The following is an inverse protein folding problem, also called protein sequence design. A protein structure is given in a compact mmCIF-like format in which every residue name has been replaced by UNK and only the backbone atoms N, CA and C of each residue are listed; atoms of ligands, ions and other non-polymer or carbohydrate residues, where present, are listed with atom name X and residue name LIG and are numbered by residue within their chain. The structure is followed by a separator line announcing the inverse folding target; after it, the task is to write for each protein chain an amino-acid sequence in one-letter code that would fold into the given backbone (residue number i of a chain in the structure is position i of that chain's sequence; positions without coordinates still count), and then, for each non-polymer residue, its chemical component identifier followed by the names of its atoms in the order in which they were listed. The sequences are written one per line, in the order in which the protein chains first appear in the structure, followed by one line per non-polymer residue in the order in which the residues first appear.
data_IF_661226196829
#
_entry.id   IF_661226196829
#
_cell.length_a   1.000
_cell.length_b   1.000
_cell.length_c   1.000
_cell.angle_alpha   90.00
_cell.angle_beta   90.00
_cell.angle_gamma   90.00
#
_symmetry.space_group_name_H-M   'P 1'
#
loop_
_entity.id
_entity.type
_entity.pdbx_description
1 polymer ?
#
# COMPACT_ATOMS: atom_id res chain seq x y z
N UNK A 1 -8.93 9.22 8.61
CA UNK A 1 -8.77 7.63 7.90
C UNK A 1 -9.79 8.29 6.35
N UNK A 2 -8.64 7.12 6.00
CA UNK A 2 -9.73 6.71 4.02
C UNK A 2 -9.80 5.34 3.86
N UNK A 3 -10.35 4.76 3.30
CA UNK A 3 -10.36 3.44 2.45
C UNK A 3 -9.44 3.55 1.15
N UNK A 4 -9.29 2.37 0.31
CA UNK A 4 -8.61 2.83 -0.24
C UNK A 4 -9.28 3.77 -2.04
N UNK A 5 -10.36 3.23 -2.15
CA UNK A 5 -11.32 4.33 -2.51
C UNK A 5 -11.67 5.63 -2.32
N UNK A 6 -12.13 6.04 -0.93
CA UNK A 6 -12.09 7.39 -0.56
C UNK A 6 -10.52 8.08 -0.76
N UNK A 7 -9.76 7.43 -0.25
CA UNK A 7 -8.56 7.92 -1.09
C UNK A 7 -7.91 8.28 -2.33
N UNK A 8 -8.27 7.35 -3.35
CA UNK A 8 -8.56 7.34 -4.67
C UNK A 8 -8.92 8.47 -5.24
N UNK A 9 -10.70 9.01 -4.55
CA UNK A 9 -11.05 10.01 -5.21
C UNK A 9 -10.88 11.43 -4.17
N UNK A 10 -10.05 11.71 -3.12
CA UNK A 10 -9.67 12.55 -2.53
C UNK A 10 -7.96 13.22 -2.98
N UNK A 11 -7.03 12.12 -3.28
CA UNK A 11 -5.83 12.34 -3.69
C UNK A 11 -5.32 11.42 -5.64
N UNK A 12 -6.05 11.90 -6.21
CA UNK A 12 -5.99 11.24 -7.32
C UNK A 12 -4.37 10.52 -8.46
N UNK A 13 -3.53 12.34 -7.68
CA UNK A 13 -2.31 12.32 -8.45
C UNK A 13 -1.41 10.96 -7.76
N UNK A 14 -1.04 10.94 -6.24
CA UNK A 14 -0.68 10.28 -5.79
C UNK A 14 -0.94 8.59 -6.05
N UNK A 15 -2.62 8.60 -6.02
CA UNK A 15 -3.22 7.40 -6.19
C UNK A 15 -2.68 6.73 -7.80
N UNK A 16 -2.54 7.46 -8.26
CA UNK A 16 -2.01 7.49 -9.96
C UNK A 16 -0.77 6.97 -10.24
N UNK A 17 0.24 7.48 -9.41
CA UNK A 17 1.33 6.99 -9.27
C UNK A 17 1.38 5.73 -8.63
N UNK A 18 1.31 6.14 -7.30
CA UNK A 18 0.98 4.43 -6.67
C UNK A 18 1.40 2.95 -7.83
N UNK A 19 -0.33 3.20 -8.26
CA UNK A 19 -0.88 2.26 -9.34
C UNK A 19 -0.54 2.04 -10.15
N UNK A 20 0.33 2.93 -10.77
CA UNK A 20 1.62 2.95 -11.89
C UNK A 20 2.42 2.27 -11.37
N UNK A 21 3.42 2.55 -10.27
CA UNK A 21 4.72 2.04 -10.23
C UNK A 21 4.26 0.84 -9.11
N UNK A 22 3.06 0.45 -8.49
CA UNK A 22 3.19 -1.09 -8.20
C UNK A 22 2.78 -1.77 -9.00
N UNK A 23 1.85 -1.65 -10.62
CA UNK A 23 1.85 -2.47 -11.56
C UNK A 23 3.10 -2.64 -12.50
N UNK A 24 3.85 -1.18 -12.67
CA UNK A 24 5.15 -1.74 -13.15
C UNK A 24 6.10 -2.38 -12.20
N UNK A 25 6.20 -2.72 -11.50
CA UNK A 25 7.24 -3.83 -10.07
C UNK A 25 6.37 -5.15 -10.17
N UNK A 26 5.55 -5.51 -10.51
CA UNK A 26 4.70 -6.70 -10.63
C UNK A 26 4.36 -6.97 -8.88
N UNK A 27 3.56 -5.60 -8.71
CA UNK A 27 2.66 -5.54 -7.51
C UNK A 27 3.52 -5.65 -6.65
N UNK A 28 4.74 -5.44 -6.46
CA UNK A 28 5.84 -5.39 -5.46
C UNK A 28 6.20 -3.80 -4.55
N UNK A 29 5.59 -4.25 -3.10
CA UNK A 29 6.39 -2.98 -2.50
C UNK A 29 6.99 -3.00 -1.09
N UNK A 30 7.26 -2.12 -0.68
CA UNK A 30 8.45 -2.13 0.70
C UNK A 30 7.60 -1.50 1.67
N UNK A 31 6.66 -2.68 2.60
CA UNK A 31 6.30 -2.07 3.69
C UNK A 31 7.35 -2.20 5.17
N UNK A 32 6.89 -1.00 6.08
CA UNK A 32 7.14 -0.69 7.10
C UNK A 32 6.46 -0.56 8.42
N UNK A 33 6.85 -1.75 9.06
CA UNK A 33 6.49 -1.62 10.66
C UNK A 33 7.57 -1.46 11.77
N UNK A 34 6.64 -1.70 12.60
CA UNK A 34 7.17 -1.24 14.18
C UNK A 34 7.38 -2.83 15.16
N UNK A 35 8.75 -2.82 14.88
CA UNK A 35 9.01 -4.24 15.91
C UNK A 35 9.00 -4.32 17.33
N UNK A 36 8.50 -5.38 17.77
CA UNK A 36 8.81 -5.33 19.57
C UNK A 36 9.65 -4.47 20.24
N UNK A 37 10.54 -3.79 19.93
CA UNK A 37 11.78 -3.22 20.65
C UNK A 37 11.60 -2.03 20.47
N UNK A 38 10.13 -1.42 18.83
CA UNK A 38 10.32 -0.32 18.49
C UNK A 38 10.95 0.76 17.24
N UNK A 39 11.86 -0.52 17.00
CA UNK A 39 12.89 -0.72 15.93
C UNK A 39 11.86 -0.78 14.63
N UNK A 40 12.52 0.04 13.53
CA UNK A 40 11.71 -0.15 12.55
C UNK A 40 11.85 -1.29 11.37
N UNK A 41 10.79 -2.13 10.73
CA UNK A 41 11.36 -3.07 10.08
C UNK A 41 10.72 -2.60 8.31
N UNK A 42 11.45 -3.26 7.86
CA UNK A 42 11.57 -3.38 6.40
C UNK A 42 10.93 -4.33 5.71
N UNK A 43 9.96 -4.86 4.94
CA UNK A 43 9.91 -5.97 4.21
C UNK A 43 9.10 -5.74 2.88
N UNK A 44 9.51 -7.22 2.19
CA UNK A 44 8.78 -6.55 0.97
C UNK A 44 7.46 -7.16 0.96
N UNK A 45 6.19 -6.75 0.05
CA UNK A 45 4.78 -7.15 0.19
C UNK A 45 4.37 -6.75 -1.26
N UNK A 46 2.81 -7.89 -1.59
CA UNK A 46 2.37 -7.47 -2.80
C UNK A 46 1.09 -6.93 -2.48
N UNK A 47 0.79 -5.90 -2.35
CA UNK A 47 -0.19 -5.43 -1.65
C UNK A 47 -1.48 -5.54 -2.86
N UNK A 48 -2.73 -5.67 -2.76
CA UNK A 48 -3.72 -5.70 -3.53
C UNK A 48 -5.33 -4.79 -3.18
N UNK A 49 -5.61 -3.83 -4.27
CA UNK A 49 -6.40 -3.02 -4.29
C UNK A 49 -8.13 -3.80 -4.85
N UNK A 50 -9.13 -4.42 -4.24
CA UNK A 50 -9.90 -5.09 -4.28
C UNK A 50 -10.99 -4.29 -3.75
N UNK A 51 -11.97 -4.66 -4.21
CA UNK A 51 -13.55 -4.07 -3.72
C UNK A 51 -13.56 -2.59 -2.79
N UNK A 52 -12.58 -2.08 -3.11
CA UNK A 52 -12.71 -0.62 -2.68
C UNK A 52 -11.71 -0.27 -1.45
N UNK A 53 -10.75 -1.09 -0.96
CA UNK A 53 -9.93 -1.73 -0.08
C UNK A 53 -8.58 -1.89 -0.64
N UNK A 54 -7.89 -1.46 0.22
CA UNK A 54 -6.37 -2.18 0.31
C UNK A 54 -6.05 -2.92 0.85
N UNK A 55 -5.58 -4.46 0.55
CA UNK A 55 -5.20 -5.40 1.43
C UNK A 55 -3.67 -5.50 1.65
N UNK A 56 -3.36 -5.87 2.46
CA UNK A 56 -1.92 -6.49 3.27
C UNK A 56 -1.99 -7.85 3.61
N UNK A 57 -1.74 -8.66 2.65
CA UNK A 57 -2.19 -10.75 2.72
C UNK A 57 -1.40 -10.80 2.26
N UNK A 58 -1.04 -12.56 2.82
CA UNK A 58 0.66 -12.70 2.24
C UNK A 58 0.28 -14.39 3.36
N UNK A 59 1.02 -14.64 3.50
CA UNK A 59 1.61 -16.11 4.27
C UNK A 59 1.47 -15.31 5.82
N UNK A 60 0.66 -16.78 6.31
CA UNK A 60 0.65 -16.40 7.84
C UNK A 60 2.09 -16.52 8.19
N UNK A 61 2.21 -15.94 9.92
CA UNK A 61 3.03 -16.54 10.71
C UNK A 61 4.52 -16.01 9.97
N UNK A 62 4.36 -14.59 9.62
CA UNK A 62 5.37 -13.92 9.31
C UNK A 62 5.52 -12.73 10.39
N UNK A 63 6.71 -12.01 10.03
CA UNK A 63 7.42 -11.18 11.27
C UNK A 63 6.60 -9.91 11.31
N UNK A 64 6.40 -9.42 9.84
CA UNK A 64 5.83 -8.29 9.29
C UNK A 64 4.56 -8.49 10.18
N UNK A 65 3.71 -9.25 9.51
CA UNK A 65 2.00 -9.42 10.30
C UNK A 65 2.03 -9.74 11.84
N UNK A 66 3.19 -10.26 12.76
CA UNK A 66 3.41 -10.28 13.95
C UNK A 66 3.36 -8.57 14.45
N UNK A 67 4.55 -8.19 13.78
CA UNK A 67 4.49 -6.31 13.76
C UNK A 67 3.13 -5.75 13.92
N UNK A 68 2.58 -5.94 12.66
CA UNK A 68 1.07 -5.10 12.91
C UNK A 68 -0.19 -5.82 13.44
N UNK A 69 -0.07 -6.84 14.04
CA UNK A 69 -1.39 -7.19 15.29
C UNK A 69 -0.41 -7.02 16.16
N UNK A 70 0.89 -6.22 16.98
CA UNK A 70 1.22 -5.72 17.82
C UNK A 70 0.67 -4.16 17.97
N UNK A 71 1.07 -3.43 16.93
CA UNK A 71 1.32 -2.15 15.76
C UNK A 71 0.62 -1.95 14.98
N UNK A 72 -0.56 -1.19 14.69
CA UNK A 72 -1.54 -1.65 13.50
C UNK A 72 -0.65 -0.42 12.22
N UNK A 73 0.06 0.40 12.78
CA UNK A 73 0.40 1.48 12.18
C UNK A 73 1.71 0.97 10.66
N UNK A 74 1.55 1.47 9.84
CA UNK A 74 2.37 0.79 8.66
C UNK A 74 2.97 2.12 7.85
N UNK A 75 4.08 1.94 7.33
CA UNK A 75 4.25 2.75 6.18
C UNK A 75 4.61 1.69 4.73
N UNK A 76 3.58 2.61 3.31
CA UNK A 76 3.92 1.27 2.27
C UNK A 76 4.38 2.24 1.07
N UNK A 77 5.58 1.53 0.49
CA UNK A 77 6.34 2.48 -0.33
C UNK A 77 6.49 1.66 -1.66
N UNK A 78 5.92 1.88 -3.11
CA UNK A 78 5.85 1.85 -4.24
C UNK A 78 7.60 0.94 -4.14
N UNK A 79 7.85 0.06 -4.98
CA UNK A 79 9.28 -0.61 -4.87
C UNK A 79 9.73 0.90 -6.04
N UNK A 80 11.18 1.17 -5.63
CA UNK A 80 11.68 2.19 -6.43
C UNK A 80 12.73 1.70 -7.50
N UNK A 81 12.39 1.70 -8.54
CA UNK A 81 13.16 1.12 -9.84
C UNK A 81 14.39 1.88 -10.76
N UNK A 82 14.54 3.30 -10.13
CA UNK A 82 15.71 3.81 -10.64
C UNK A 82 16.25 4.94 -10.07
N UNK A 83 17.16 5.66 -9.51
CA UNK A 83 17.57 6.78 -9.12
C UNK A 83 17.14 8.03 -9.54
N UNK A 84 16.56 8.06 -10.57
CA UNK A 84 16.16 9.18 -11.63
C UNK A 84 14.61 9.83 -11.40
N UNK A 85 14.07 8.95 -10.31
CA UNK A 85 12.38 9.43 -10.02
C UNK A 85 11.51 9.65 -11.40
N UNK A 86 11.88 9.46 -12.49
CA UNK A 86 11.03 9.98 -14.08
C UNK A 86 9.80 9.05 -13.88
N UNK A 87 9.09 7.94 -13.34
CA UNK A 87 8.00 7.77 -13.02
C UNK A 87 7.76 7.58 -11.61
N UNK A 88 8.35 8.65 -10.75
CA UNK A 88 8.00 8.78 -9.23
C UNK A 88 7.67 7.91 -8.53
N UNK A 89 7.40 7.72 -7.48
CA UNK A 89 7.58 7.26 -6.07
C UNK A 89 6.07 7.43 -5.35
N UNK A 90 5.36 6.66 -4.97
CA UNK A 90 4.38 7.06 -3.58
C UNK A 90 4.77 6.22 -2.18
N UNK A 91 4.04 6.39 -1.45
CA UNK A 91 4.06 6.28 0.23
C UNK A 91 2.65 6.69 0.72
N UNK A 92 2.68 5.67 1.41
CA UNK A 92 1.02 5.23 1.76
C UNK A 92 1.53 5.22 3.92
N UNK A 93 0.52 6.08 4.66
CA UNK A 93 0.77 5.74 5.71
C UNK A 93 -0.55 5.69 6.35
N UNK A 94 -0.69 4.59 7.21
CA UNK A 94 -1.85 4.07 7.63
C UNK A 94 -1.76 3.16 9.12
N UNK A 95 -2.84 2.66 9.03
CA UNK A 95 -3.27 1.37 10.40
C UNK A 95 -4.15 0.61 9.27
N UNK A 96 -3.91 -0.80 10.37
CA UNK A 96 -4.39 -1.99 9.69
C UNK A 96 -5.50 -2.41 10.45
N UNK A 97 -6.47 -3.01 10.11
CA UNK A 97 -7.52 -3.86 11.22
C UNK A 97 -7.99 -5.41 10.54
N UNK A 98 -7.83 -6.59 11.11
CA UNK A 98 -8.13 -7.47 10.83
C UNK A 98 -9.85 -8.00 10.00
N UNK A 99 -9.77 -8.69 9.41
CA UNK A 99 -11.40 -8.73 8.28
C UNK A 99 -11.41 -10.08 8.65
N UNK A 100 -12.41 -10.62 9.69
CA UNK A 100 -12.44 -12.06 9.72
C UNK A 100 -14.26 -12.28 8.88
N UNK A 101 -13.98 -12.41 7.26
CA UNK A 101 -15.59 -12.31 6.47
C UNK A 101 -14.54 -13.30 5.48
N UNK A 102 -15.50 -15.17 5.91
CA UNK A 102 -14.90 -16.02 5.13
C UNK A 102 -15.55 -15.92 3.69
N UNK A 103 -17.13 -15.57 3.64
CA UNK A 103 -17.37 -15.17 2.09
C UNK A 103 -16.43 -13.91 0.79
N UNK A 104 -16.10 -12.55 2.20
CA UNK A 104 -15.40 -11.76 1.98
C UNK A 104 -13.93 -12.53 0.92
N UNK A 105 -13.15 -13.12 1.68
CA UNK A 105 -11.96 -13.92 1.35
C UNK A 105 -12.03 -14.96 0.21
N UNK A 106 -13.25 -15.74 0.31
CA UNK A 106 -13.87 -16.69 -1.02
C UNK A 106 -13.18 -15.15 -2.75
N UNK A 107 -14.40 -14.38 -2.64
CA UNK A 107 -14.46 -13.36 -3.26
C UNK A 107 -12.90 -13.14 -3.56
N UNK A 108 -12.22 -12.85 -2.93
CA UNK A 108 -10.93 -12.10 -2.93
C UNK A 108 -9.86 -13.24 -3.93
N UNK A 109 -10.16 -14.40 -3.30
CA UNK A 109 -9.20 -15.46 -3.50
C UNK A 109 -9.68 -16.21 -5.42
N UNK A 110 -11.23 -15.87 -5.31
CA UNK A 110 -11.81 -15.96 -6.85
C UNK A 110 -10.47 -14.61 -7.53
N UNK A 111 -10.37 -13.49 -7.17
CA UNK A 111 -10.16 -12.47 -7.66
C UNK A 111 -8.40 -12.59 -8.03
N UNK A 112 -7.97 -13.01 -7.31
CA UNK A 112 -6.68 -13.68 -6.94
C UNK A 112 -6.14 -14.93 -8.16
N UNK A 113 -7.14 -15.49 -7.99
CA UNK A 113 -7.23 -16.92 -8.95
C UNK A 113 -6.87 -16.38 -10.53
N UNK A 114 -8.26 -15.29 -10.77
CA UNK A 114 -8.28 -14.70 -12.12
C UNK A 114 -6.98 -13.86 -12.84
N UNK A 115 -6.49 -12.92 -11.51
CA UNK A 115 -5.99 -12.11 -12.37
C UNK A 115 -3.82 -13.00 -12.33
N UNK A 116 -3.86 -13.81 -11.16
CA UNK A 116 -2.46 -14.65 -11.16
C UNK A 116 -2.41 -15.84 -11.64
N UNK A 117 -3.37 -16.52 -11.56
CA UNK A 117 -3.52 -18.27 -11.78
C UNK A 117 -3.13 -19.00 -10.90
N UNK A 118 -2.82 -18.38 -9.27
CA UNK A 118 -2.26 -19.06 -8.13
C UNK A 118 -3.68 -19.04 -7.41
N UNK A 119 -3.80 -20.49 -7.22
CA UNK A 119 -5.44 -20.83 -6.78
C UNK A 119 -5.01 -21.22 -5.35
N UNK A 120 -5.64 -20.13 -4.55
CA UNK A 120 -5.63 -20.01 -2.95
C UNK A 120 -7.31 -20.27 -2.56
N UNK A 121 -8.39 -20.54 -3.23
CA UNK A 121 -9.39 -20.69 -3.17
C UNK A 121 -10.04 -21.47 -1.38
N UNK A 122 -9.03 -22.46 -1.24
CA UNK A 122 -9.17 -23.48 -0.21
C UNK A 122 -8.52 -23.02 0.61
N UNK A 123 -7.89 -21.79 0.76
CA UNK A 123 -6.96 -21.01 1.53
C UNK A 123 -7.59 -20.30 2.72
N UNK A 124 -7.31 -20.66 4.09
CA UNK A 124 -7.80 -19.57 4.69
C UNK A 124 -6.90 -18.12 4.71
N UNK A 125 -7.53 -16.68 4.53
CA UNK A 125 -6.41 -15.97 5.08
C UNK A 125 -6.18 -15.55 6.26
N UNK A 126 -5.35 -15.69 7.24
CA UNK A 126 -5.18 -15.30 8.67
C UNK A 126 -3.58 -14.96 8.96
N UNK A 127 -3.66 -13.50 8.87
CA UNK A 127 -4.57 -11.99 9.08
C UNK A 127 -4.86 -11.94 8.12
N UNK A 128 -6.20 -11.40 7.66
CA UNK A 128 -6.61 -10.67 6.34
C UNK A 128 -6.72 -9.24 6.61
N UNK A 129 -5.78 -8.48 6.50
CA UNK A 129 -5.41 -6.83 6.90
C UNK A 129 -6.22 -6.14 6.05
N UNK A 130 -7.26 -5.43 6.50
CA UNK A 130 -7.43 -4.28 5.58
C UNK A 130 -6.74 -2.91 5.86
N UNK A 131 -6.50 -2.09 4.99
CA UNK A 131 -5.46 -0.92 5.13
C UNK A 131 -6.53 0.29 4.91
N UNK A 132 -6.25 1.26 6.04
CA UNK A 132 -6.77 2.44 6.42
C UNK A 132 -5.75 3.40 6.03
N UNK A 133 -5.92 4.28 5.11
CA UNK A 133 -5.09 5.15 4.75
C UNK A 133 -4.96 6.91 6.02
N UNK A 134 -3.97 7.43 6.52
CA UNK A 134 -4.16 8.21 7.28
C UNK A 134 -3.26 9.56 6.90
N UNK A 135 -2.46 9.26 5.56
CA UNK A 135 -2.11 10.49 4.67
C UNK A 135 -0.88 9.67 3.54
N UNK A 136 -0.91 10.19 2.45
CA UNK A 136 -0.21 9.81 1.81
C UNK A 136 0.54 11.09 0.95
N UNK A 137 2.10 10.33 0.28
CA UNK A 137 3.07 11.33 -0.49
C UNK A 137 2.85 10.82 -1.81
N UNK A 138 3.73 11.24 -2.98
CA UNK A 138 4.12 10.89 -3.97
C UNK A 138 5.35 11.96 -4.90
N UNK A 139 6.35 11.75 -4.84
CA UNK A 139 7.84 12.61 -5.75
C UNK A 139 7.92 11.86 -6.83
N UNK A 140 7.98 12.96 -7.69
CA UNK A 140 8.33 13.19 -9.15
C UNK A 140 9.33 13.89 -9.41
N UNK A 141 10.36 13.46 -10.38
CA UNK A 141 11.55 14.57 -10.98
C UNK A 141 10.81 14.98 -12.09
N UNK A 142 11.18 16.64 -11.87
CA UNK A 142 10.18 17.40 -13.47
C UNK A 142 11.13 17.65 -14.51
N UNK A 143 11.34 17.77 -15.79
CA UNK A 143 12.09 18.25 -16.73
C UNK A 143 13.96 18.00 -16.08
N UNK A 144 13.66 16.57 -15.31
CA UNK A 144 15.50 16.49 -14.98
C UNK A 144 15.97 17.63 -14.46
N UNK A 145 15.08 18.32 -13.25
CA UNK A 145 15.66 19.54 -12.71
C UNK A 145 14.97 19.94 -11.42
N UNK A 146 13.47 19.69 -10.90
CA UNK A 146 13.20 19.97 -9.82
C UNK A 146 12.35 18.98 -9.01
N UNK A 147 12.07 18.40 -8.13
CA UNK A 147 11.16 17.59 -7.41
C UNK A 147 10.00 18.22 -7.17
N UNK A 148 8.91 17.35 -7.47
CA UNK A 148 7.48 17.92 -6.62
C UNK A 148 7.29 16.55 -6.30
N UNK A 149 6.72 17.49 -4.83
CA UNK A 149 6.47 16.22 -3.47
C UNK A 149 4.86 16.48 -3.38
N UNK A 150 4.13 15.88 -3.72
CA UNK A 150 2.41 15.88 -3.77
C UNK A 150 2.46 15.59 -1.81
N UNK A 151 1.50 16.26 -1.22
CA UNK A 151 1.46 15.38 -0.03
C UNK A 151 -0.40 15.83 0.15
N UNK A 152 -0.76 14.32 0.73
CA UNK A 152 -2.02 15.09 1.17
C UNK A 152 -2.39 14.27 2.76
N UNK A 153 -3.66 14.49 2.87
CA UNK A 153 -4.42 14.02 3.99
C UNK A 153 -5.63 14.16 4.24
N UNK A 154 -6.64 13.08 4.62
CA UNK A 154 -7.87 13.40 4.75
C UNK A 154 -8.21 14.23 5.24
N UNK A 155 -9.48 15.13 4.64
CA UNK A 155 -10.11 16.59 4.60
C UNK A 155 -9.40 17.40 4.42
N UNK A 156 -8.25 17.40 3.93
CA UNK A 156 -6.90 18.32 2.80
C UNK A 156 -6.89 18.25 1.59
N UNK A 157 -6.94 19.64 0.58
CA UNK A 157 -7.21 19.00 -1.31
C UNK A 157 -5.12 18.30 -0.89
N UNK A 158 -4.82 17.99 -2.24
CA UNK A 158 -3.62 17.70 -2.32
C UNK A 158 -2.88 18.79 -2.75
N UNK A 159 -1.89 18.61 -2.05
CA UNK A 159 -0.58 20.16 -2.18
C UNK A 159 0.57 19.54 -2.00
N UNK A 160 1.17 20.66 -2.89
CA UNK A 160 2.47 20.36 -4.04
C UNK A 160 3.45 21.15 -3.09
N UNK A 161 4.69 20.34 -2.95
CA UNK A 161 6.05 21.44 -2.60
C UNK A 161 6.81 20.90 -3.52
N UNK A 162 7.33 22.16 -3.81
CA UNK A 162 8.83 22.10 -4.82
C UNK A 162 9.98 22.78 -4.21
N UNK A 163 10.78 21.43 -4.54
CA UNK A 163 12.96 21.24 -3.92
C UNK A 163 13.33 21.58 -5.38
N UNK A 164 14.19 22.14 -5.07
CA UNK A 164 15.55 22.93 -6.20
C UNK A 164 16.73 21.96 -5.63
#
# INVERSE_FOLDING_TARGET
MATWQEFTEAAPRIATIFTRRHKATGNLCMLATLRADGSPRISPMEPRMFEGQLWLVGMPDTTKFADLARDPRFCLHTATVDTQLGDGDAKLWGTVHHVDDPDLQARFAQDLFEESGLDLRNERFDPFYAADITSASSIELIDGKHLEITIWKPGEPERVVRRS
#
